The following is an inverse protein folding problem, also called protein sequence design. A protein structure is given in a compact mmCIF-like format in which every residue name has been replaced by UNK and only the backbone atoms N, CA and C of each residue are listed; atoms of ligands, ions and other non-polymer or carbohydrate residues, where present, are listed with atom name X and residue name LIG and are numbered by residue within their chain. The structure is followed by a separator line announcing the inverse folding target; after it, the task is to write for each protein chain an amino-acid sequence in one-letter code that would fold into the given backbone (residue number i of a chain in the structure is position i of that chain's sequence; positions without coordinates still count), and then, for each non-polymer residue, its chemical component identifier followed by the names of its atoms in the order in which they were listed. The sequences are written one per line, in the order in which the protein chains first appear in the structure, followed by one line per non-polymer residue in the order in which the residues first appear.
data_IF_855279661230
#
_entry.id   IF_855279661230
#
_cell.length_a   1.000
_cell.length_b   1.000
_cell.length_c   1.000
_cell.angle_alpha   90.00
_cell.angle_beta   90.00
_cell.angle_gamma   90.00
#
_symmetry.space_group_name_H-M   'P 1'
#
loop_
_entity.id
_entity.type
_entity.pdbx_description
1 polymer ?
#
# COMPACT_ATOMS: atom_id res chain seq x y z
N UNK A 1 10.46 -12.06 15.97
CA UNK A 1 10.01 -10.49 15.52
C UNK A 1 10.74 -10.94 13.89
N UNK A 2 9.79 -10.97 13.16
CA UNK A 2 11.09 -11.54 11.89
C UNK A 2 10.85 -10.13 10.49
N UNK A 3 12.18 -9.48 11.02
CA UNK A 3 12.33 -8.14 10.25
C UNK A 3 11.87 -8.70 8.40
N UNK A 4 10.88 -7.51 8.07
CA UNK A 4 10.82 -7.26 6.95
C UNK A 4 11.87 -6.92 5.70
N UNK A 5 13.54 -7.19 6.41
CA UNK A 5 14.41 -6.74 5.84
C UNK A 5 15.10 -7.60 5.25
N UNK A 6 14.27 -8.96 4.93
CA UNK A 6 15.43 -10.11 4.30
C UNK A 6 14.74 -10.39 3.10
N UNK A 7 13.20 -9.50 2.44
CA UNK A 7 13.06 -10.31 0.53
C UNK A 7 14.12 -9.38 0.21
N UNK A 8 15.19 -10.44 -0.81
CA UNK A 8 16.03 -9.89 -1.70
C UNK A 8 15.00 -8.50 -2.96
N UNK A 9 14.66 -7.29 -2.34
CA UNK A 9 14.64 -6.38 -2.94
C UNK A 9 15.24 -5.53 -3.45
N UNK A 10 16.97 -6.06 -3.20
CA UNK A 10 17.84 -5.28 -4.11
C UNK A 10 18.08 -5.71 -5.55
N UNK A 11 16.99 -5.47 -6.30
CA UNK A 11 17.39 -5.12 -7.70
C UNK A 11 16.08 -4.93 -8.87
N UNK A 12 15.33 -5.20 -8.45
CA UNK A 12 14.39 -5.06 -9.17
C UNK A 12 13.87 -3.58 -9.73
N UNK A 13 14.29 -2.88 -10.64
CA UNK A 13 14.06 -1.81 -10.70
C UNK A 13 11.99 -2.31 -11.55
N UNK A 14 11.44 -1.39 -10.34
CA UNK A 14 10.08 -1.59 -10.85
C UNK A 14 9.45 -1.05 -12.02
N UNK A 15 9.95 -0.02 -12.59
CA UNK A 15 9.85 0.49 -14.05
C UNK A 15 10.24 -0.93 -14.87
N UNK A 16 10.76 -1.95 -14.88
CA UNK A 16 10.98 -2.65 -15.47
C UNK A 16 10.07 -4.16 -15.66
N UNK A 17 8.96 -3.70 -14.46
CA UNK A 17 8.40 -5.11 -14.47
C UNK A 17 6.57 -4.47 -15.43
N UNK A 18 6.21 -5.45 -15.79
CA UNK A 18 5.15 -5.51 -16.73
C UNK A 18 3.77 -5.31 -16.34
N UNK A 19 3.18 -3.81 -16.66
CA UNK A 19 2.25 -3.37 -16.27
C UNK A 19 0.90 -4.69 -17.07
N UNK A 20 0.33 -5.13 -15.47
CA UNK A 20 -0.69 -5.88 -15.55
C UNK A 20 -2.18 -5.62 -14.75
N UNK A 21 -3.37 -6.06 -15.09
CA UNK A 21 -4.76 -5.39 -14.40
C UNK A 21 -4.20 -6.46 -13.33
N UNK A 22 -4.98 -5.73 -11.65
CA UNK A 22 -5.81 -5.82 -10.73
C UNK A 22 -6.05 -7.55 -11.10
N UNK A 23 -6.71 -7.64 -11.78
CA UNK A 23 -7.68 -8.77 -12.21
C UNK A 23 -6.91 -10.08 -12.72
N UNK A 24 -5.57 -10.15 -13.33
CA UNK A 24 -4.13 -10.55 -13.78
C UNK A 24 -3.57 -10.94 -12.44
N UNK A 25 -3.59 -9.92 -11.31
CA UNK A 25 -2.47 -9.89 -10.36
C UNK A 25 -3.39 -10.53 -9.45
N UNK A 26 -4.84 -11.16 -9.51
CA UNK A 26 -5.56 -11.95 -8.13
C UNK A 26 -5.26 -13.36 -8.85
N UNK A 27 -5.46 -13.55 -10.47
CA UNK A 27 -5.36 -15.08 -10.97
C UNK A 27 -3.59 -15.73 -10.83
N UNK A 28 -2.61 -14.75 -10.90
CA UNK A 28 -1.48 -15.40 -10.47
C UNK A 28 -0.86 -15.41 -9.17
N UNK A 29 -1.90 -14.78 -8.26
CA UNK A 29 -1.69 -14.87 -6.78
C UNK A 29 -1.36 -16.06 -6.07
N UNK A 30 -1.83 -17.18 -6.53
CA UNK A 30 -1.79 -18.56 -6.68
C UNK A 30 -0.96 -19.45 -6.38
N UNK A 31 0.51 -19.18 -6.95
CA UNK A 31 0.71 -19.40 -7.31
C UNK A 31 2.48 -19.56 -6.75
N UNK A 32 3.23 -18.03 -6.25
CA UNK A 32 4.35 -18.00 -5.45
C UNK A 32 3.92 -16.52 -5.03
N UNK A 33 4.84 -15.81 -3.85
CA UNK A 33 5.18 -14.74 -3.91
C UNK A 33 5.83 -13.45 -4.84
N UNK A 34 5.52 -12.56 -5.53
CA UNK A 34 5.31 -11.82 -6.10
C UNK A 34 5.49 -10.63 -6.23
N UNK A 35 6.38 -9.93 -6.82
CA UNK A 35 5.94 -8.64 -7.11
C UNK A 35 5.31 -8.04 -8.58
N UNK A 36 3.70 -7.35 -8.52
CA UNK A 36 3.54 -7.11 -10.04
C UNK A 36 3.39 -5.55 -10.00
N UNK A 37 3.58 -4.70 -11.21
CA UNK A 37 3.51 -3.50 -11.46
C UNK A 37 1.99 -3.45 -11.78
N UNK A 38 0.86 -2.55 -11.45
CA UNK A 38 -0.45 -2.90 -11.77
C UNK A 38 -1.01 -1.29 -12.03
N UNK A 39 -1.99 -0.70 -12.59
CA UNK A 39 -2.99 0.34 -13.21
C UNK A 39 -3.94 0.00 -12.43
N UNK A 40 -4.33 1.17 -11.04
CA UNK A 40 -5.37 0.79 -10.70
C UNK A 40 -5.97 2.10 -10.10
N UNK A 41 -7.73 2.20 -9.65
CA UNK A 41 -8.16 3.17 -9.27
C UNK A 41 -8.37 3.34 -7.66
N UNK A 42 -7.97 3.60 -6.79
CA UNK A 42 -7.76 4.14 -5.44
C UNK A 42 -9.31 4.68 -5.32
N UNK A 43 -10.26 4.03 -4.42
CA UNK A 43 -11.52 4.09 -4.35
C UNK A 43 -11.69 4.38 -2.80
N UNK A 44 -10.80 4.02 -2.11
CA UNK A 44 -11.02 4.25 -0.37
C UNK A 44 -9.60 4.07 0.14
N UNK A 45 -9.56 4.24 1.33
CA UNK A 45 -8.64 4.22 2.13
C UNK A 45 -9.12 3.58 3.60
N UNK A 46 -8.64 2.92 4.39
CA UNK A 46 -8.87 2.41 5.23
C UNK A 46 -7.82 2.58 6.20
N UNK A 47 -7.97 2.73 7.48
CA UNK A 47 -9.16 3.15 8.31
C UNK A 47 -10.14 4.33 7.96
N UNK A 48 -11.21 4.17 8.09
CA UNK A 48 -12.03 5.31 7.47
C UNK A 48 -12.05 6.37 8.12
N UNK A 49 -11.75 6.29 9.52
CA UNK A 49 -10.90 7.87 10.52
C UNK A 49 -9.19 7.36 9.98
N UNK A 50 -9.34 8.94 9.04
CA UNK A 50 -7.86 9.35 8.78
C UNK A 50 -6.68 9.62 9.83
N UNK A 51 -7.29 9.91 10.96
CA UNK A 51 -6.56 10.19 12.33
C UNK A 51 -5.81 8.38 12.81
N UNK A 52 -6.15 7.66 11.85
CA UNK A 52 -6.04 6.14 12.44
C UNK A 52 -4.45 5.72 11.34
N UNK A 53 -4.45 6.52 10.28
CA UNK A 53 -3.78 6.09 9.22
C UNK A 53 -2.06 6.03 9.71
N UNK A 54 -1.91 6.73 10.50
CA UNK A 54 -0.69 6.18 11.19
C UNK A 54 -1.21 6.12 13.04
N UNK A 55 0.09 5.19 12.67
CA UNK A 55 0.37 4.43 14.72
C UNK A 55 1.62 4.55 15.66
N UNK A 56 1.60 4.98 16.75
CA UNK A 56 2.50 5.12 17.60
C UNK A 56 3.30 3.69 17.48
N UNK A 57 4.69 3.70 17.35
CA UNK A 57 5.82 2.79 17.81
C UNK A 57 5.85 3.22 19.25
N UNK A 58 7.03 2.40 19.67
CA UNK A 58 8.07 2.31 20.32
C UNK A 58 8.88 3.77 20.53
N UNK A 59 9.10 4.36 21.45
CA UNK A 59 9.98 4.97 21.40
C UNK A 59 9.23 6.40 20.95
N UNK A 60 8.43 6.84 20.95
CA UNK A 60 7.37 7.53 20.76
C UNK A 60 7.27 8.22 19.42
N UNK A 61 7.76 7.70 18.10
CA UNK A 61 7.87 7.55 16.61
C UNK A 61 6.53 7.14 16.22
N UNK A 62 5.97 7.69 15.05
CA UNK A 62 4.34 7.27 14.15
C UNK A 62 5.30 6.19 12.91
N UNK A 63 4.25 5.73 12.67
CA UNK A 63 4.61 4.65 10.96
C UNK A 63 3.20 4.90 10.84
N UNK A 64 3.00 4.97 8.80
CA UNK A 64 2.15 4.59 8.24
C UNK A 64 1.34 3.24 8.85
N UNK A 65 -0.19 2.62 8.77
CA UNK A 65 -0.62 1.92 8.85
C UNK A 65 -2.15 1.80 8.34
N UNK A 66 -2.02 1.72 6.92
CA UNK A 66 -3.78 1.81 6.19
C UNK A 66 -3.83 0.90 5.01
N UNK A 67 -4.96 0.77 4.72
CA UNK A 67 -5.44 -0.25 2.92
C UNK A 67 -5.87 0.46 2.79
N UNK A 68 -5.31 1.03 1.23
CA UNK A 68 -5.71 1.32 0.10
C UNK A 68 -6.75 0.26 -0.95
N UNK A 69 -7.95 0.64 -1.05
CA UNK A 69 -8.92 -0.14 -1.65
C UNK A 69 -8.44 0.37 -3.09
N UNK A 70 -8.60 -0.76 -3.63
CA UNK A 70 -8.34 -0.79 -5.37
C UNK A 70 -8.68 -1.22 -5.68
N UNK A 71 -9.63 -0.62 -7.50
CA UNK A 71 -10.25 -0.79 -8.11
C UNK A 71 -9.43 -1.15 -9.95
N UNK A 72 -10.13 -1.84 -9.91
CA UNK A 72 -9.52 -2.45 -12.17
C UNK A 72 -9.91 -1.19 -12.81
N UNK A 73 -9.02 -0.52 -13.41
CA UNK A 73 -9.43 0.43 -14.61
C UNK A 73 -10.07 -0.17 -15.61
N UNK A 74 -9.71 -1.55 -15.88
CA UNK A 74 -10.49 -2.41 -16.98
C UNK A 74 -11.88 -2.77 -16.39
N UNK A 75 -11.76 -4.03 -15.33
CA UNK A 75 -12.59 -4.21 -14.57
C UNK A 75 -13.51 -3.44 -13.56
N UNK A 76 -14.51 -2.61 -13.10
CA UNK A 76 -15.08 -2.14 -12.37
C UNK A 76 -15.12 -3.01 -10.72
N UNK A 77 -15.58 -4.46 -11.39
CA UNK A 77 -15.94 -5.51 -10.77
C UNK A 77 -14.67 -5.93 -9.29
N UNK A 78 -13.71 -6.04 -10.25
CA UNK A 78 -12.32 -6.24 -9.40
C UNK A 78 -11.95 -5.33 -8.53
N UNK A 79 -12.08 -5.49 -7.14
CA UNK A 79 -11.84 -4.63 -6.32
C UNK A 79 -10.64 -5.48 -4.99
N UNK A 80 -9.26 -4.56 -4.42
CA UNK A 80 -8.63 -5.02 -3.52
C UNK A 80 -7.79 -4.41 -2.91
N UNK A 81 -7.58 -4.94 -1.67
CA UNK A 81 -7.44 -4.10 -0.17
C UNK A 81 -5.79 -4.30 -0.87
N UNK A 82 -4.50 -3.40 -0.89
CA UNK A 82 -3.62 -3.13 -0.87
C UNK A 82 -2.77 -2.58 0.70
N UNK A 83 -1.93 -3.35 1.43
CA UNK A 83 -1.97 -2.41 2.60
C UNK A 83 -0.46 -1.69 1.98
N UNK A 84 -0.30 -0.47 3.27
CA UNK A 84 0.54 0.46 3.01
C UNK A 84 0.78 0.66 4.43
N UNK A 85 2.40 0.44 4.67
CA UNK A 85 2.72 0.06 5.96
C UNK A 85 4.55 1.04 5.74
N UNK A 86 4.48 1.22 7.24
CA UNK A 86 5.82 1.87 7.72
C UNK A 86 6.84 2.78 6.70
N UNK A 87 7.61 2.10 6.17
CA UNK A 87 8.89 3.18 4.78
C UNK A 87 8.46 2.68 3.63
N UNK A 88 7.35 2.15 3.31
CA UNK A 88 6.55 1.83 2.20
C UNK A 88 5.92 3.18 1.87
N UNK A 89 4.99 3.33 2.96
CA UNK A 89 4.25 4.48 3.63
C UNK A 89 4.94 5.81 3.44
N UNK A 90 6.05 5.68 3.49
CA UNK A 90 6.88 7.09 3.89
C UNK A 90 7.35 7.21 2.48
N UNK A 91 7.48 6.68 1.57
CA UNK A 91 8.07 6.75 -0.14
C UNK A 91 6.97 6.89 -0.83
N UNK A 92 5.35 6.29 -0.23
CA UNK A 92 4.34 6.78 -1.26
C UNK A 92 3.90 7.72 -0.98
N UNK A 93 3.80 8.50 0.53
CA UNK A 93 3.52 10.01 0.39
C UNK A 93 5.23 11.03 0.69
N UNK A 94 5.67 11.44 -0.08
CA UNK A 94 7.08 11.40 0.26
C UNK A 94 6.96 12.84 0.17
N UNK A 95 7.73 13.33 1.45
CA UNK A 95 7.51 14.64 1.54
C UNK A 95 6.44 14.91 3.57
N UNK A 96 6.34 13.76 3.31
CA UNK A 96 4.80 13.87 4.60
C UNK A 96 5.12 12.84 5.88
N UNK A 97 5.72 13.21 6.86
CA UNK A 97 6.53 12.47 7.58
C UNK A 97 5.25 11.69 8.69
N UNK A 98 5.18 10.53 8.94
CA UNK A 98 4.72 9.82 9.68
C UNK A 98 3.97 10.87 11.11
N UNK A 99 3.51 11.01 12.05
CA UNK A 99 3.00 11.88 13.06
C UNK A 99 2.01 11.58 13.45
N UNK A 100 1.50 11.74 14.92
CA UNK A 100 0.07 11.81 15.43
C UNK A 100 -1.02 13.05 14.81
N UNK A 101 -1.52 12.29 14.36
CA UNK A 101 -2.50 12.78 13.37
C UNK A 101 -3.43 13.57 13.95
N UNK A 102 -3.80 13.46 14.97
CA UNK A 102 -4.96 14.03 16.16
C UNK A 102 -4.08 15.12 16.87
N UNK A 103 -2.61 15.49 16.95
CA UNK A 103 -1.91 16.66 17.25
C UNK A 103 -1.58 17.53 16.09
N UNK A 104 -1.06 16.36 14.95
CA UNK A 104 -0.21 17.58 13.80
C UNK A 104 -1.31 17.89 12.39
N UNK A 105 -1.80 18.82 12.53
CA UNK A 105 -3.05 19.58 12.07
C UNK A 105 -2.49 19.31 10.52
N UNK A 106 -1.16 20.12 10.51
CA UNK A 106 -0.55 19.94 9.00
C UNK A 106 -0.41 18.72 8.38
N UNK A 107 0.22 17.59 8.78
CA UNK A 107 0.13 16.21 8.60
C UNK A 107 -1.37 15.70 8.03
N UNK A 108 -2.27 15.76 8.85
CA UNK A 108 -3.42 15.08 8.85
C UNK A 108 -4.13 16.24 7.43
N UNK A 109 -3.61 16.82 7.20
CA UNK A 109 -4.35 17.94 6.41
C UNK A 109 -4.09 16.99 5.25
N UNK A 110 -2.37 17.41 5.02
CA UNK A 110 -1.82 16.97 3.30
C UNK A 110 -1.72 15.19 3.27
N UNK A 111 -1.81 14.48 4.17
CA UNK A 111 -2.61 13.57 3.58
C UNK A 111 -3.90 13.36 3.38
N UNK A 112 -4.97 13.74 4.05
CA UNK A 112 -6.04 13.96 3.23
C UNK A 112 -6.47 14.51 2.31
N UNK A 113 -5.61 15.65 1.68
CA UNK A 113 -5.45 16.08 0.24
C UNK A 113 -4.82 15.23 -0.56
N UNK A 114 -4.10 14.57 -0.61
CA UNK A 114 -2.98 13.57 -1.03
C UNK A 114 -4.20 12.07 -1.40
N UNK A 115 -4.50 11.79 -0.47
CA UNK A 115 -5.58 10.79 -0.78
C UNK A 115 -6.92 11.32 -1.46
N UNK A 116 -7.35 12.47 -1.17
CA UNK A 116 -8.36 13.19 -1.87
C UNK A 116 -7.74 13.20 -3.26
N UNK A 117 -6.52 13.71 -3.77
CA UNK A 117 -6.17 13.32 -4.69
C UNK A 117 -6.12 12.07 -5.72
N UNK A 118 -5.60 11.11 -5.32
CA UNK A 118 -5.39 9.88 -5.62
C UNK A 118 -6.80 9.39 -5.86
N UNK A 119 -8.33 9.29 -5.30
CA UNK A 119 -9.28 9.00 -5.32
C UNK A 119 -10.08 9.28 -6.48
N UNK A 120 -9.48 10.76 -7.13
CA UNK A 120 -10.12 11.81 -8.14
C UNK A 120 -9.01 11.37 -9.52
N UNK A 121 -8.09 10.81 -9.61
CA UNK A 121 -7.39 10.14 -10.17
C UNK A 121 -7.91 8.82 -11.28
N UNK A 122 -7.88 8.94 -12.41
CA UNK A 122 -8.55 8.01 -13.18
C UNK A 122 -7.70 6.68 -13.07
N UNK A 123 -6.24 6.93 -12.38
CA UNK A 123 -5.53 5.25 -12.75
C UNK A 123 -4.26 6.20 -12.06
N UNK A 124 -3.97 5.08 -11.39
CA UNK A 124 -2.36 5.07 -10.23
C UNK A 124 -1.78 3.76 -10.82
N UNK A 125 -0.36 3.87 -10.92
CA UNK A 125 0.78 2.67 -11.06
C UNK A 125 0.82 2.62 -9.72
N UNK A 126 0.97 1.47 -9.24
CA UNK A 126 1.61 0.80 -8.24
C UNK A 126 1.97 -0.42 -8.26
N UNK A 127 3.67 -0.68 -7.44
CA UNK A 127 3.69 -2.12 -7.06
C UNK A 127 3.25 -2.66 -5.67
N UNK A 128 2.74 -4.10 -6.12
CA UNK A 128 2.16 -5.29 -5.46
C UNK A 128 2.89 -6.20 -5.02
N UNK A 129 3.28 -6.08 -3.66
CA UNK A 129 4.16 -7.26 -3.53
C UNK A 129 2.69 -8.58 -2.96
N UNK A 130 2.53 -9.50 -3.33
CA UNK A 130 1.72 -11.00 -2.80
C UNK A 130 2.34 -11.38 -1.20
N UNK A 131 1.53 -11.71 -0.58
CA UNK A 131 1.77 -12.36 0.37
C UNK A 131 0.50 -13.27 0.83
N UNK A 132 1.22 -14.29 0.41
CA UNK A 132 0.31 -15.82 0.97
C UNK A 132 0.02 -15.61 2.24
N UNK A 133 -1.42 -15.71 2.72
CA UNK A 133 -1.77 -15.63 3.85
C UNK A 133 -1.76 -17.59 4.44
N UNK A 134 -0.37 -17.72 4.90
CA UNK A 134 -0.16 -19.37 5.03
C UNK A 134 0.52 -18.83 6.66
N UNK A 135 0.26 -20.30 7.72
CA UNK A 135 0.72 -20.18 8.95
C UNK A 135 2.04 -20.14 9.32
N UNK A 136 2.98 -19.85 8.53
CA UNK A 136 4.46 -19.67 8.46
C UNK A 136 4.56 -18.02 7.51
N UNK A 137 3.51 -17.65 7.00
CA UNK A 137 4.11 -16.48 6.41
C UNK A 137 3.07 -15.22 6.46
N UNK A 138 3.53 -13.86 7.53
CA UNK A 138 4.04 -12.25 7.92
C UNK A 138 3.09 -11.90 7.08
N UNK A 139 1.73 -11.96 6.72
CA UNK A 139 0.37 -10.87 6.68
C UNK A 139 0.28 -10.70 8.41
N UNK A 140 0.95 -9.97 8.80
CA UNK A 140 0.56 -9.05 10.13
C UNK A 140 -0.52 -8.71 9.76
N UNK A 141 -1.35 -8.24 9.00
CA UNK A 141 -2.52 -7.45 8.53
C UNK A 141 -3.80 -8.02 8.31
N UNK A 142 -3.21 -9.44 7.96
CA UNK A 142 -4.65 -10.55 7.29
C UNK A 142 -4.96 -9.88 5.45
N UNK A 143 -4.05 -8.97 5.10
CA UNK A 143 -3.85 -8.86 3.66
C UNK A 143 -3.03 -9.32 2.94
N UNK A 144 -3.96 -9.50 1.61
CA UNK A 144 -3.00 -10.51 0.77
C UNK A 144 -2.01 -9.74 -0.11
N UNK A 145 -2.14 -8.52 -0.13
CA UNK A 145 -0.93 -7.29 -1.18
C UNK A 145 -0.55 -6.16 -0.16
N UNK A 146 0.98 -6.37 -0.31
CA UNK A 146 1.34 -5.14 -0.13
C UNK A 146 2.06 -3.96 -1.21
N UNK A 147 1.80 -2.91 -0.92
CA UNK A 147 2.20 -1.99 -1.63
C UNK A 147 3.53 -1.25 -1.68
N UNK A 148 4.06 -1.74 -2.32
CA UNK A 148 6.01 -1.61 -2.29
C UNK A 148 6.37 -1.09 -2.51
N UNK A 149 5.64 0.37 -3.57
CA UNK A 149 6.31 1.26 -4.56
C UNK A 149 5.07 1.95 -5.56
N UNK A 150 5.65 3.36 -5.78
CA UNK A 150 4.87 4.30 -6.89
C UNK A 150 5.77 4.39 -8.08
N UNK A 151 4.89 4.75 -9.25
CA UNK A 151 5.44 5.76 -10.12
C UNK A 151 5.05 7.04 -10.54
#
# INVERSE_FOLDING_TARGET
SVKYSQLPLTSVKYSQLPLISLRQAVDRHAEAPSVYRVAARVVRAFPDDSLRWTVAREGGTFEYRMVLQLMDTTDSRTLLGAALLGSAGETFFAGIPPADLKESNVSSTLLGARIAALRKASSVELCLMTCRPDAQNLSESGVAYHIVGTR
#
